data_IF_814552717472
#
_entry.id   IF_814552717472
#
_cell.length_a   1.000
_cell.length_b   1.000
_cell.length_c   1.000
_cell.angle_alpha   90.00
_cell.angle_beta   90.00
_cell.angle_gamma   90.00
#
_symmetry.space_group_name_H-M   'P 1'
#
loop_
_entity.id
_entity.type
_entity.pdbx_description
1 polymer ?
#
# COMPACT_ATOMS: atom_id res chain seq x y z
N UNK A 1 1.40 -8.10 -5.37
CA UNK A 1 1.50 -8.26 -4.14
C UNK A 1 -0.28 -8.77 -3.64
N UNK A 2 0.62 -9.91 -3.29
CA UNK A 2 -0.90 -10.60 -1.89
C UNK A 2 -1.07 -10.19 -1.12
N UNK A 3 -2.03 -10.13 -0.06
CA UNK A 3 -2.23 -9.91 0.95
C UNK A 3 -1.01 -11.06 2.11
N UNK A 4 -1.38 -12.11 1.97
CA UNK A 4 -0.32 -13.10 2.76
C UNK A 4 1.53 -12.48 2.45
N UNK A 5 1.54 -12.05 1.32
CA UNK A 5 3.05 -11.52 0.71
C UNK A 5 3.62 -10.27 1.60
N UNK A 6 2.20 -9.17 1.64
CA UNK A 6 2.47 -8.07 2.30
C UNK A 6 2.72 -8.35 3.53
N UNK A 7 1.67 -9.42 4.51
CA UNK A 7 1.88 -9.63 5.94
C UNK A 7 3.19 -10.35 6.31
N UNK A 8 3.95 -10.83 5.20
CA UNK A 8 5.12 -12.04 5.59
C UNK A 8 6.31 -10.96 5.23
N UNK A 9 6.45 -9.78 4.58
CA UNK A 9 7.20 -8.75 4.44
C UNK A 9 6.89 -7.67 5.58
N UNK A 10 6.22 -7.58 6.32
CA UNK A 10 5.57 -6.57 7.77
C UNK A 10 6.32 -7.62 8.76
N UNK A 11 6.11 -9.11 8.94
CA UNK A 11 6.86 -9.96 10.13
C UNK A 11 8.04 -9.84 9.32
N UNK A 12 8.85 -9.98 8.42
CA UNK A 12 10.36 -9.66 8.13
C UNK A 12 10.94 -8.47 8.61
N UNK A 13 9.98 -7.08 8.60
CA UNK A 13 10.96 -5.86 8.98
C UNK A 13 10.07 -5.03 10.08
N UNK A 14 9.83 -6.22 10.71
CA UNK A 14 8.98 -5.53 12.44
C UNK A 14 9.79 -5.14 13.48
N UNK A 15 10.97 -5.40 13.05
CA UNK A 15 12.40 -4.50 13.85
C UNK A 15 12.22 -3.13 13.22
N UNK A 16 12.19 -2.43 12.33
CA UNK A 16 12.01 -1.70 11.82
C UNK A 16 11.02 -0.81 11.53
N UNK A 17 9.97 -1.59 11.52
CA UNK A 17 8.19 -0.99 11.87
C UNK A 17 7.91 -0.07 13.49
N UNK A 18 8.61 -1.12 14.34
CA UNK A 18 8.30 -1.10 15.45
C UNK A 18 7.09 -0.85 16.35
N UNK A 19 6.76 0.46 16.53
CA UNK A 19 5.53 0.13 17.43
C UNK A 19 4.12 0.24 16.89
N UNK A 20 4.68 0.51 15.02
CA UNK A 20 3.18 0.49 14.29
C UNK A 20 2.63 -0.70 14.31
N UNK A 21 1.35 -0.85 13.97
CA UNK A 21 0.54 -1.62 13.80
C UNK A 21 0.19 -1.91 12.63
N UNK A 22 0.07 -2.99 11.58
CA UNK A 22 -0.02 -2.72 10.21
C UNK A 22 -1.37 -3.70 10.23
N UNK A 23 -2.36 -3.41 9.48
CA UNK A 23 -3.61 -3.86 9.70
C UNK A 23 -4.39 -4.35 8.26
N UNK A 24 -3.74 -5.17 7.42
CA UNK A 24 -4.07 -5.35 6.21
C UNK A 24 -5.65 -6.31 6.58
N UNK A 25 -6.75 -5.59 5.35
CA UNK A 25 -8.21 -6.30 5.40
C UNK A 25 -9.14 -5.97 6.57
N UNK A 26 -9.11 -5.05 7.88
CA UNK A 26 -9.82 -5.11 9.11
C UNK A 26 -9.48 -3.59 9.57
N UNK A 27 -10.39 -2.85 9.80
CA UNK A 27 -10.80 -1.24 10.47
C UNK A 27 -9.97 -1.91 11.88
N UNK A 28 -9.25 -1.03 12.56
CA UNK A 28 -8.80 -0.81 13.84
C UNK A 28 -8.30 0.55 14.25
N UNK A 29 -8.85 0.72 15.42
CA UNK A 29 -8.50 2.35 15.62
C UNK A 29 -7.17 2.28 16.75
N UNK A 30 -6.49 1.43 16.74
CA UNK A 30 -5.36 1.75 17.71
C UNK A 30 -4.53 2.91 17.02
N UNK A 31 -3.79 3.21 18.07
CA UNK A 31 -2.60 4.19 18.17
C UNK A 31 -1.50 3.67 17.11
N UNK A 32 -1.17 4.57 16.25
CA UNK A 32 0.06 4.24 15.11
C UNK A 32 -0.16 3.10 14.23
N UNK A 33 -1.62 2.86 14.09
CA UNK A 33 -2.00 1.96 12.68
C UNK A 33 -1.76 2.64 11.68
N UNK A 34 -1.30 1.51 10.82
CA UNK A 34 -1.63 1.92 9.01
C UNK A 34 -2.46 0.46 8.58
N UNK A 35 -3.18 0.94 7.89
CA UNK A 35 -4.53 -0.52 7.50
C UNK A 35 -4.97 -0.10 6.24
N UNK A 36 -6.11 -1.05 5.56
CA UNK A 36 -7.01 -0.82 4.59
C UNK A 36 -8.05 -1.99 5.11
N UNK A 37 -9.80 -2.04 4.95
CA UNK A 37 -10.42 -2.59 5.00
C UNK A 37 -11.51 -2.15 4.18
N UNK A 38 -12.33 -2.80 3.53
CA UNK A 38 -13.37 -2.98 2.63
C UNK A 38 -14.60 -2.12 3.33
N UNK A 39 -14.96 -1.31 2.60
CA UNK A 39 -16.48 -0.26 2.98
C UNK A 39 -17.50 -0.83 3.06
N UNK A 40 -18.62 -1.57 3.23
CA UNK A 40 -19.70 -1.97 2.54
C UNK A 40 -20.61 -1.39 2.46
N UNK A 41 -20.50 -0.56 2.93
CA UNK A 41 -21.31 1.71 2.72
C UNK A 41 -20.97 2.00 1.08
N UNK A 42 -20.00 2.20 1.03
CA UNK A 42 -19.49 2.51 -0.04
C UNK A 42 -18.92 1.44 -1.65
N UNK A 43 -18.43 0.20 -0.99
CA UNK A 43 -18.33 -0.68 -1.53
C UNK A 43 -16.96 -0.47 -2.48
N UNK A 44 -15.87 0.15 -1.30
CA UNK A 44 -14.10 0.65 -1.87
C UNK A 44 -13.70 0.13 -0.39
N UNK A 45 -12.68 -0.51 -1.10
CA UNK A 45 -11.39 -0.34 0.11
C UNK A 45 -10.85 0.89 0.08
N UNK A 46 -11.00 1.21 1.63
CA UNK A 46 -10.33 2.78 2.60
C UNK A 46 -8.85 2.30 2.84
N UNK A 47 -7.97 2.98 2.71
CA UNK A 47 -6.57 2.95 3.02
C UNK A 47 -6.88 4.21 4.44
N UNK A 48 -6.31 4.07 5.80
CA UNK A 48 -6.79 4.55 6.47
C UNK A 48 -5.22 4.44 7.47
N UNK A 49 -5.21 5.63 8.39
CA UNK A 49 -3.81 5.88 9.08
C UNK A 49 -4.68 6.17 10.81
N UNK A 50 -4.20 5.99 11.62
CA UNK A 50 -4.51 6.19 13.41
C UNK A 50 -3.08 7.09 13.42
N UNK A 51 -3.02 8.21 13.95
CA UNK A 51 -1.66 8.65 14.89
C UNK A 51 -1.77 8.20 16.10
N UNK A 52 -0.80 8.74 16.47
CA UNK A 52 -0.65 8.80 18.14
C UNK A 52 -1.64 9.12 19.34
N UNK A 53 -2.04 10.53 18.51
CA UNK A 53 -3.47 10.74 19.14
C UNK A 53 -4.66 10.38 18.88
N UNK A 54 -4.62 9.12 18.11
CA UNK A 54 -5.82 8.15 17.43
C UNK A 54 -6.87 9.21 16.61
N UNK A 55 -6.30 9.77 16.23
CA UNK A 55 -6.69 10.50 14.86
C UNK A 55 -6.90 9.35 13.81
N UNK A 56 -8.22 8.94 13.36
CA UNK A 56 -8.01 7.78 12.62
C UNK A 56 -8.47 8.69 11.18
N UNK A 57 -7.93 8.47 10.25
CA UNK A 57 -8.23 9.36 8.88
C UNK A 57 -8.00 8.17 7.59
N UNK A 58 -9.18 8.83 6.81
CA UNK A 58 -9.01 7.88 5.88
C UNK A 58 -8.14 8.75 4.66
N UNK A 59 -7.48 8.22 4.01
CA UNK A 59 -6.22 8.70 2.89
C UNK A 59 -6.61 8.52 2.08
N UNK A 60 -7.34 7.78 1.12
CA UNK A 60 -7.27 6.99 -0.12
C UNK A 60 -8.31 5.96 0.11
N UNK A 61 -9.51 6.01 -1.33
CA UNK A 61 -10.14 4.75 -1.65
C UNK A 61 -9.90 4.23 -2.77
N UNK A 62 -10.00 3.04 -2.55
CA UNK A 62 -9.65 2.15 -4.18
C UNK A 62 -10.88 1.12 -4.25
N UNK A 63 -11.13 0.74 -5.73
CA UNK A 63 -12.30 0.02 -6.16
C UNK A 63 -11.84 -1.67 -5.58
N UNK A 64 -10.28 -2.30 -5.82
CA UNK A 64 -9.49 -3.06 -5.63
C UNK A 64 -9.11 -3.62 -4.29
N UNK A 65 -8.89 -4.77 -3.79
CA UNK A 65 -8.22 -4.83 -2.74
C UNK A 65 -6.44 -4.57 -3.29
N UNK A 66 -6.40 -5.38 -4.37
CA UNK A 66 -4.60 -4.79 -4.74
C UNK A 66 -4.38 -3.76 -4.88
N UNK A 67 -4.77 -2.97 -5.27
CA UNK A 67 -5.13 -1.40 -5.49
C UNK A 67 -4.75 -1.01 -3.74
N UNK A 68 -5.26 -1.42 -2.84
CA UNK A 68 -5.39 -0.77 -1.63
C UNK A 68 -3.95 -2.04 -0.42
N UNK A 69 -3.30 -3.12 -1.38
CA UNK A 69 -2.43 -3.62 -0.87
C UNK A 69 -1.46 -3.27 -1.53
N UNK A 70 -0.97 -2.66 -2.65
CA UNK A 70 0.07 -2.05 -3.63
C UNK A 70 -0.03 -0.43 -2.29
N UNK A 71 -1.00 0.24 -2.07
CA UNK A 71 -0.91 1.73 -1.22
C UNK A 71 0.03 1.29 -0.19
N UNK A 72 -0.80 0.26 0.51
CA UNK A 72 -0.48 0.18 2.13
C UNK A 72 1.08 -0.27 1.76
N UNK A 73 1.32 -1.14 1.06
CA UNK A 73 3.06 -1.20 0.60
C UNK A 73 3.55 -0.46 0.81
N UNK A 74 3.77 0.37 -0.12
CA UNK A 74 4.38 2.05 -1.00
C UNK A 74 4.48 2.78 0.50
N UNK A 75 3.61 3.18 1.21
CA UNK A 75 3.81 3.40 2.63
C UNK A 75 3.99 2.98 3.52
N UNK A 76 3.72 1.64 3.91
CA UNK A 76 5.75 1.47 5.03
C UNK A 76 6.75 1.33 4.51
N UNK A 77 7.17 1.01 2.94
CA UNK A 77 8.34 1.24 2.51
C UNK A 77 8.89 2.60 2.57
N UNK A 78 8.30 2.83 2.24
CA UNK A 78 8.41 4.89 2.55
C UNK A 78 8.79 5.37 4.00
N UNK A 79 7.54 5.09 4.78
CA UNK A 79 7.88 5.12 5.96
C UNK A 79 8.90 5.12 7.12
N UNK A 80 8.80 3.88 6.75
CA UNK A 80 9.93 3.13 8.02
C UNK A 80 11.50 3.07 6.97
N UNK A 81 11.57 3.50 6.05
CA UNK A 81 12.73 3.59 4.81
C UNK A 81 13.43 2.44 4.78
N UNK A 82 12.44 0.96 4.43
CA UNK A 82 12.80 -0.05 4.17
C UNK A 82 13.29 -0.29 2.75
N UNK A 83 14.15 -1.15 2.87
CA UNK A 83 14.64 -1.70 1.35
C UNK A 83 13.09 -2.61 0.32
N UNK A 84 12.90 -1.79 -0.65
CA UNK A 84 12.25 -2.66 -1.15
C UNK A 84 12.60 -4.16 -1.72
N UNK A 85 12.31 -4.84 -1.40
CA UNK A 85 12.93 -6.38 -2.83
C UNK A 85 12.45 -5.59 -3.92
N UNK A 86 14.23 -5.62 -4.79
CA UNK A 86 14.29 -4.80 -5.62
C UNK A 86 13.03 -5.47 -6.97
N UNK A 87 12.43 -4.34 -7.34
CA UNK A 87 11.07 -4.36 -8.18
C UNK A 87 12.11 -5.04 -9.64
N UNK A 88 11.98 -6.03 -9.89
CA UNK A 88 11.44 -6.64 -11.12
C UNK A 88 10.75 -5.71 -12.40
N UNK A 89 10.93 -4.63 -12.34
CA UNK A 89 10.23 -3.84 -13.63
C UNK A 89 10.77 -4.89 -15.14
N UNK A 90 9.42 -5.41 -14.92
CA UNK A 90 9.15 -6.88 -16.34
C UNK A 90 9.14 -5.53 -17.57
N UNK A 91 10.50 -5.27 -18.17
CA UNK A 91 10.35 -4.00 -19.10
C UNK A 91 9.58 -4.47 -20.66
N UNK A 92 8.96 -6.00 -20.70
CA UNK A 92 8.10 -6.47 -21.45
C UNK A 92 6.82 -6.08 -21.62
N UNK A 93 6.50 -4.48 -21.12
CA UNK A 93 5.30 -3.84 -21.52
C UNK A 93 5.32 -2.52 -22.23
N UNK A 94 6.72 -2.01 -21.92
CA UNK A 94 6.81 -0.85 -22.94
C UNK A 94 6.90 -0.96 -24.65
N UNK A 95 5.88 -2.18 -25.15
CA UNK A 95 5.46 -2.03 -26.54
C UNK A 95 4.69 -0.97 -27.00
N UNK A 96 5.31 -0.12 -27.55
CA UNK A 96 4.34 0.97 -28.60
C UNK A 96 4.41 2.44 -27.93
N UNK A 97 5.83 2.92 -28.14
CA UNK A 97 5.49 4.34 -28.59
C UNK A 97 6.18 4.65 -29.54
N UNK A 98 5.36 4.74 -30.48
CA UNK A 98 5.46 5.12 -31.93
C UNK A 98 5.71 6.67 -32.08
N UNK A 99 7.00 6.72 -32.45
CA UNK A 99 7.56 8.01 -32.58
C UNK A 99 6.98 8.56 -33.88
N UNK A 100 5.84 9.25 -34.52
CA UNK A 100 5.09 9.51 -35.74
C UNK A 100 6.49 11.09 -35.84
N UNK A 101 7.53 10.72 -36.82
CA UNK A 101 8.28 11.55 -37.47
C UNK A 101 7.62 12.92 -38.41
N UNK A 102 7.25 13.55 -37.81
CA UNK A 102 6.15 14.29 -39.04
C UNK A 102 7.49 14.90 -40.12
N UNK A 103 7.42 14.01 -40.93
CA UNK A 103 7.73 14.99 -42.23
C UNK A 103 7.37 15.90 -42.67
N UNK A 104 8.99 17.09 -43.38
CA UNK A 104 8.57 18.72 -43.42
C UNK A 104 9.17 18.27 -44.97
#
# INVERSE_FOLDING_TARGET
MTKQELLNFVEAHQSEIGAFTIMPGRKFGGQFTLGYYFDEESQKYKFYEVSERQDFKIRAEFNTESEAIDRLYRKIVFRFNLTAPSIYINMESIDSIEIIEASV
#
